data_IF_835442787385
#
_entry.id   IF_835442787385
#
_cell.length_a   1.000
_cell.length_b   1.000
_cell.length_c   1.000
_cell.angle_alpha   90.00
_cell.angle_beta   90.00
_cell.angle_gamma   90.00
#
_symmetry.space_group_name_H-M   'P 1'
#
loop_
_entity.id
_entity.type
_entity.pdbx_description
1 polymer ?
#
# COMPACT_ATOMS: atom_id res chain seq x y z
N UNK A 1 -17.86 23.96 59.64
CA UNK A 1 -18.57 23.09 58.78
C UNK A 1 -17.47 22.91 57.34
N UNK A 2 -17.32 21.84 56.67
CA UNK A 2 -16.38 21.22 56.31
C UNK A 2 -15.91 22.05 54.80
N UNK A 3 -14.68 21.95 54.39
CA UNK A 3 -13.82 22.49 53.26
C UNK A 3 -14.19 21.63 52.38
N UNK A 4 -14.32 21.54 51.02
CA UNK A 4 -13.89 21.08 50.00
C UNK A 4 -14.07 22.04 48.62
N UNK A 5 -12.77 22.53 48.64
CA UNK A 5 -12.81 23.44 47.06
C UNK A 5 -12.41 22.72 46.40
N UNK A 6 -13.43 22.21 45.50
CA UNK A 6 -13.11 21.69 43.96
C UNK A 6 -12.32 22.15 42.61
N UNK A 7 -10.70 22.43 43.32
CA UNK A 7 -9.56 22.21 42.29
C UNK A 7 -9.45 21.52 40.72
N UNK A 8 -10.27 21.46 40.13
CA UNK A 8 -10.46 20.75 38.86
C UNK A 8 -9.37 20.71 38.43
N UNK A 9 -8.08 20.17 38.27
CA UNK A 9 -6.63 20.27 37.91
C UNK A 9 -7.11 19.57 36.70
N UNK A 10 -7.16 20.50 35.86
CA UNK A 10 -7.10 19.77 34.25
C UNK A 10 -5.47 19.80 33.61
N UNK A 11 -5.54 17.98 34.17
CA UNK A 11 -3.84 17.31 33.19
C UNK A 11 -4.38 17.21 31.95
N UNK A 12 -3.81 18.29 31.43
CA UNK A 12 -3.45 18.48 29.79
C UNK A 12 -2.62 17.42 29.24
N UNK A 13 -3.19 15.76 29.21
CA UNK A 13 -2.31 15.13 28.46
C UNK A 13 -1.72 15.29 27.22
N UNK A 14 -1.02 15.65 27.45
CA UNK A 14 0.35 15.96 26.40
C UNK A 14 0.13 14.57 25.78
N UNK A 15 -0.31 13.96 24.49
CA UNK A 15 -0.24 12.81 24.12
C UNK A 15 0.85 13.19 23.30
N UNK A 16 2.28 12.29 23.07
CA UNK A 16 3.50 12.23 22.57
C UNK A 16 3.02 11.83 21.23
N UNK A 17 3.08 12.41 20.02
CA UNK A 17 3.12 12.31 18.87
C UNK A 17 4.19 11.27 18.22
N UNK A 18 4.28 10.20 18.49
CA UNK A 18 4.95 8.96 18.24
C UNK A 18 5.17 9.25 17.02
N UNK A 19 6.41 9.78 15.85
CA UNK A 19 6.84 9.81 14.98
C UNK A 19 6.94 8.27 14.52
N UNK A 20 6.25 6.84 13.92
CA UNK A 20 6.45 5.98 13.63
C UNK A 20 7.63 6.45 12.73
N UNK A 21 9.41 5.44 12.59
CA UNK A 21 10.20 5.53 12.09
C UNK A 21 10.00 4.96 10.77
N UNK A 22 10.40 5.70 9.67
CA UNK A 22 10.11 5.51 7.95
C UNK A 22 11.49 4.58 7.87
N UNK A 23 10.63 3.26 7.23
CA UNK A 23 11.65 1.86 7.00
C UNK A 23 11.48 2.12 5.21
N UNK A 24 12.89 1.17 4.38
CA UNK A 24 12.53 1.07 3.37
C UNK A 24 12.27 -0.55 2.81
N UNK A 25 11.53 -0.70 2.07
CA UNK A 25 11.28 -2.23 1.86
C UNK A 25 11.32 -2.32 0.03
N UNK A 26 12.38 -3.24 -0.53
CA UNK A 26 11.96 -3.76 -1.16
C UNK A 26 11.06 -4.86 -1.81
N UNK A 27 10.03 -4.69 -2.87
CA UNK A 27 8.65 -5.67 -2.79
C UNK A 27 7.94 -4.81 -4.54
N UNK A 28 7.26 -5.12 -4.48
CA UNK A 28 5.83 -5.43 -5.75
C UNK A 28 4.48 -4.59 -4.92
N UNK A 29 4.42 -3.18 -5.63
CA UNK A 29 2.93 -2.48 -5.29
C UNK A 29 2.39 -3.58 -6.62
N UNK A 30 0.94 -3.87 -5.59
CA UNK A 30 0.16 -4.49 -6.06
C UNK A 30 -1.32 -4.46 -5.98
N UNK A 31 -2.46 -5.36 -6.04
CA UNK A 31 -3.67 -4.85 -6.23
C UNK A 31 -4.40 -6.37 -4.80
N UNK A 32 -4.92 -6.21 -4.18
CA UNK A 32 -5.86 -7.54 -3.13
C UNK A 32 -6.34 -8.80 -4.21
N UNK A 33 -6.19 -8.63 -5.25
CA UNK A 33 -6.65 -9.84 -5.95
C UNK A 33 -5.69 -10.55 -6.90
N UNK A 34 -4.71 -9.83 -7.20
CA UNK A 34 -3.46 -9.89 -7.98
C UNK A 34 -2.64 -11.50 -7.23
N UNK A 35 -2.16 -11.41 -6.36
CA UNK A 35 -1.52 -12.75 -5.64
C UNK A 35 -2.38 -13.75 -5.57
N UNK A 36 -3.93 -13.98 -5.83
CA UNK A 36 -4.59 -15.29 -5.59
C UNK A 36 -5.14 -15.17 -7.58
N UNK A 37 -5.37 -14.22 -8.24
CA UNK A 37 -6.24 -14.96 -9.55
C UNK A 37 -4.95 -14.36 -10.37
N UNK A 38 -4.08 -13.29 -10.35
CA UNK A 38 -3.48 -12.70 -11.53
C UNK A 38 -3.27 -13.66 -13.12
N UNK A 39 -3.05 -15.01 -12.92
CA UNK A 39 -2.82 -15.66 -13.93
C UNK A 39 -4.49 -15.90 -14.68
N UNK A 40 -4.88 -16.31 -13.89
CA UNK A 40 -6.61 -16.60 -14.33
C UNK A 40 -7.19 -15.21 -14.94
N UNK A 41 -6.84 -13.95 -14.23
CA UNK A 41 -7.29 -12.81 -14.79
C UNK A 41 -7.28 -12.32 -16.30
N UNK A 42 -5.51 -12.64 -16.10
CA UNK A 42 -4.80 -12.29 -17.56
C UNK A 42 -5.33 -13.39 -18.62
N UNK A 43 -5.61 -14.40 -18.43
CA UNK A 43 -6.18 -15.44 -19.36
C UNK A 43 -7.48 -15.38 -19.73
N UNK A 44 -8.53 -14.77 -18.70
CA UNK A 44 -9.72 -14.65 -18.90
C UNK A 44 -9.74 -13.33 -19.90
N UNK A 45 -8.96 -12.61 -20.16
CA UNK A 45 -9.44 -11.14 -20.91
C UNK A 45 -8.08 -11.28 -22.17
N UNK A 46 -7.80 -12.38 -22.02
CA UNK A 46 -7.04 -12.67 -23.61
C UNK A 46 -7.85 -13.85 -24.18
N UNK A 47 -9.13 -14.55 -23.32
CA UNK A 47 -9.95 -15.62 -23.88
C UNK A 47 -11.22 -14.47 -24.21
N UNK A 48 -11.95 -13.61 -23.39
CA UNK A 48 -12.62 -12.58 -23.81
C UNK A 48 -12.36 -11.46 -24.93
N UNK A 49 -11.02 -11.38 -24.78
CA UNK A 49 -11.37 -9.99 -25.68
C UNK A 49 -10.18 -10.17 -26.75
N UNK A 50 -9.03 -11.32 -26.77
CA UNK A 50 -8.04 -11.76 -27.78
C UNK A 50 -6.83 -10.84 -27.04
N UNK A 51 -6.90 -10.08 -26.61
CA UNK A 51 -5.78 -9.24 -25.97
C UNK A 51 -5.15 -9.47 -24.79
N UNK A 52 -4.06 -9.57 -24.41
CA UNK A 52 -3.20 -9.48 -23.35
C UNK A 52 -2.67 -8.66 -22.91
N UNK A 53 -3.89 -8.62 -21.55
CA UNK A 53 -3.56 -7.01 -20.82
C UNK A 53 -1.88 -7.48 -20.66
N UNK A 54 -1.32 -6.06 -20.08
CA UNK A 54 0.26 -6.13 -18.85
C UNK A 54 -0.37 -6.05 -17.73
N UNK A 55 0.68 -6.88 -16.69
CA UNK A 55 0.49 -6.82 -15.48
C UNK A 55 0.39 -5.16 -14.80
N UNK A 56 0.44 -4.17 -15.26
CA UNK A 56 0.52 -2.88 -14.90
C UNK A 56 -0.93 -2.67 -15.41
N UNK A 57 -1.86 -2.36 -16.68
CA UNK A 57 -2.93 -2.51 -16.45
C UNK A 57 -4.43 -3.35 -15.96
N UNK A 58 -3.99 -4.63 -15.65
CA UNK A 58 -4.78 -5.55 -14.64
C UNK A 58 -4.55 -4.52 -13.33
N UNK A 59 -3.82 -3.95 -12.58
CA UNK A 59 -3.84 -3.79 -11.42
C UNK A 59 -4.58 -2.51 -10.87
N UNK A 60 -4.22 -1.57 -12.09
CA UNK A 60 -4.50 -0.01 -12.14
C UNK A 60 -6.54 -0.52 -12.51
N UNK A 61 -6.52 -1.49 -13.00
CA UNK A 61 -8.22 -1.70 -13.73
C UNK A 61 -8.95 -2.19 -12.78
N UNK A 62 -8.01 -3.47 -11.50
CA UNK A 62 -8.33 -3.70 -10.11
C UNK A 62 -9.30 -2.83 -9.17
N UNK A 63 -8.00 -1.59 -9.30
CA UNK A 63 -7.99 -0.59 -8.21
C UNK A 63 -9.34 0.09 -8.59
N UNK A 64 -9.05 0.76 -9.67
CA UNK A 64 -10.03 1.59 -10.82
C UNK A 64 -11.65 1.26 -10.87
N UNK A 65 -12.02 -0.05 -11.32
CA UNK A 65 -12.98 -0.77 -11.70
C UNK A 65 -13.35 -1.69 -10.79
N UNK A 66 -13.12 -2.14 -9.91
CA UNK A 66 -13.37 -3.02 -9.02
C UNK A 66 -13.46 -2.92 -7.31
N UNK A 67 -13.06 -1.69 -7.25
CA UNK A 67 -13.15 -1.17 -6.20
C UNK A 67 -11.86 -1.97 -4.73
N UNK A 68 -11.15 -2.79 -5.68
CA UNK A 68 -9.46 -2.83 -4.87
C UNK A 68 -8.82 -2.15 -4.00
N UNK A 69 -7.75 -2.49 -3.37
CA UNK A 69 -7.10 -1.67 -2.66
C UNK A 69 -5.49 -1.88 -3.36
N UNK A 70 -4.77 -0.57 -3.61
CA UNK A 70 -3.12 -1.32 -3.79
C UNK A 70 -2.49 -1.72 -2.10
N UNK A 71 -1.86 -3.03 -2.48
CA UNK A 71 -0.99 -3.22 -1.25
C UNK A 71 0.30 -3.06 -1.71
N UNK A 72 1.37 -3.51 -1.20
CA UNK A 72 2.96 -3.66 -1.09
C UNK A 72 3.19 -4.90 -1.11
N UNK A 73 4.31 -5.77 -1.69
CA UNK A 73 4.07 -7.51 -1.58
C UNK A 73 6.02 -7.32 -1.10
N UNK A 74 6.35 -7.68 0.24
CA UNK A 74 7.78 -8.00 0.49
C UNK A 74 7.87 -9.33 1.17
N UNK A 75 9.05 -10.55 0.65
CA UNK A 75 9.27 -11.22 0.41
C UNK A 75 8.00 -11.92 1.40
N UNK A 76 7.10 -12.42 0.09
CA UNK A 76 5.76 -13.36 0.56
C UNK A 76 4.83 -12.81 0.93
N UNK A 77 5.53 -11.57 2.35
CA UNK A 77 4.39 -10.62 3.00
C UNK A 77 3.46 -9.86 2.37
N UNK A 78 1.97 -9.49 2.43
CA UNK A 78 1.41 -8.58 1.53
C UNK A 78 0.83 -7.77 3.23
N UNK A 79 1.26 -6.16 2.69
CA UNK A 79 1.31 -5.14 3.59
C UNK A 79 0.29 -3.95 3.22
N UNK A 80 -0.73 -3.58 4.04
CA UNK A 80 -1.98 -2.95 3.10
C UNK A 80 -1.15 -1.38 2.95
N UNK A 81 -1.86 -0.52 2.62
CA UNK A 81 -1.25 1.12 2.30
C UNK A 81 -2.17 1.89 2.61
N UNK A 82 -1.90 2.76 3.73
CA UNK A 82 -3.44 3.23 4.51
C UNK A 82 -3.72 4.83 3.25
N UNK A 83 -2.45 5.40 2.13
CA UNK A 83 -2.84 6.20 1.47
C UNK A 83 -2.83 6.37 0.34
N UNK A 84 -4.11 5.59 -0.38
CA UNK A 84 -4.29 4.69 -1.19
C UNK A 84 -4.26 5.57 -3.22
N UNK A 85 -4.29 6.92 -2.38
CA UNK A 85 -3.98 8.07 -3.59
C UNK A 85 -2.54 8.61 -3.34
N UNK A 86 -1.49 7.73 -2.82
CA UNK A 86 0.05 8.51 -3.10
C UNK A 86 0.33 8.46 -4.61
N UNK A 87 1.12 9.55 -5.29
CA UNK A 87 1.53 9.68 -6.39
C UNK A 87 2.55 8.60 -6.34
N UNK A 88 2.22 8.04 -7.79
CA UNK A 88 3.33 6.90 -8.17
C UNK A 88 2.79 5.66 -7.86
N UNK A 89 2.09 5.19 -7.18
CA UNK A 89 1.26 3.77 -6.67
C UNK A 89 0.77 3.44 -8.07
N UNK A 90 -0.32 3.95 -8.96
CA UNK A 90 -1.20 3.74 -10.10
C UNK A 90 0.53 3.78 -11.50
N UNK A 91 1.59 4.48 -11.40
CA UNK A 91 2.36 4.32 -12.22
C UNK A 91 3.35 3.40 -12.14
N UNK A 92 3.84 2.88 -11.00
CA UNK A 92 4.66 1.43 -10.48
C UNK A 92 3.75 0.45 -9.62
N UNK A 93 2.57 0.05 -10.22
CA UNK A 93 1.54 -1.09 -10.06
C UNK A 93 1.80 -1.92 -10.70
N UNK A 94 2.06 -2.82 -10.38
CA UNK A 94 2.72 -4.44 -10.69
C UNK A 94 4.73 -3.99 -10.89
N UNK A 95 4.96 -3.31 -10.59
CA UNK A 95 6.18 -3.61 -10.56
C UNK A 95 7.30 -3.38 -9.42
N UNK A 96 8.40 -3.81 -9.05
CA UNK A 96 9.37 -3.61 -8.16
C UNK A 96 9.89 -2.58 -8.10
N UNK A 97 9.62 -2.27 -6.51
CA UNK A 97 9.99 -0.89 -6.31
C UNK A 97 10.72 -1.27 -4.85
N UNK A 98 11.31 -0.17 -4.32
CA UNK A 98 11.69 0.66 -3.13
C UNK A 98 11.12 1.25 -2.71
N UNK A 99 10.07 0.85 -1.65
CA UNK A 99 8.84 1.71 -0.60
C UNK A 99 9.76 2.03 0.32
N UNK A 100 9.37 3.22 0.77
CA UNK A 100 9.90 4.13 2.02
C UNK A 100 8.22 4.03 2.77
N UNK A 101 8.30 4.45 3.88
CA UNK A 101 7.04 4.35 4.72
C UNK A 101 7.22 4.17 6.02
N UNK A 102 6.39 4.47 7.14
CA UNK A 102 5.84 3.89 8.26
C UNK A 102 5.38 2.84 8.33
N UNK A 103 5.45 1.72 9.07
CA UNK A 103 5.01 0.47 9.36
C UNK A 103 4.12 0.31 10.72
N UNK A 104 2.80 -0.07 10.75
CA UNK A 104 1.91 0.09 11.82
C UNK A 104 1.20 -1.15 11.71
N UNK A 105 1.49 -1.94 12.51
CA UNK A 105 1.36 -3.55 12.13
C UNK A 105 1.56 -4.20 10.73
N UNK A 106 0.46 -4.64 9.75
CA UNK A 106 0.26 -4.87 8.58
C UNK A 106 0.30 -3.75 7.61
N UNK A 107 0.16 -2.82 8.11
CA UNK A 107 -0.64 -1.09 7.20
C UNK A 107 1.14 -0.38 6.80
N UNK A 108 1.71 -0.18 5.98
CA UNK A 108 2.88 1.17 5.26
C UNK A 108 1.63 2.00 5.00
N UNK A 109 1.67 3.52 5.71
CA UNK A 109 1.62 4.76 5.19
C UNK A 109 3.21 5.14 4.16
N UNK A 110 2.90 5.22 3.07
CA UNK A 110 4.08 5.99 1.96
C UNK A 110 4.12 7.14 2.06
N UNK A 111 5.74 7.42 2.18
CA UNK A 111 6.05 8.44 1.71
C UNK A 111 7.17 9.03 0.72
N UNK A 112 7.67 7.65 0.12
CA UNK A 112 8.15 7.21 -1.04
C UNK A 112 8.56 6.24 -1.56
N UNK A 113 8.58 6.68 -2.92
CA UNK A 113 8.61 5.04 -4.06
C UNK A 113 9.72 5.13 -4.92
N UNK A 114 10.47 4.32 -5.31
CA UNK A 114 11.96 4.54 -6.46
C UNK A 114 11.92 2.99 -6.99
N UNK A 115 11.82 3.39 -8.55
CA UNK A 115 11.97 1.93 -8.99
C UNK A 115 13.25 1.66 -8.56
N UNK A 116 13.49 -0.12 -8.81
CA UNK A 116 14.43 -0.54 -8.60
C UNK A 116 14.47 -1.19 -10.08
N UNK A 117 15.30 -0.43 -10.65
CA UNK A 117 15.65 -0.71 -12.25
C UNK A 117 16.63 -1.87 -12.24
N UNK A 118 15.81 -2.73 -12.50
CA UNK A 118 16.53 -4.48 -12.94
C UNK A 118 15.64 -4.69 -14.31
N UNK A 119 15.81 -3.97 -15.08
CA UNK A 119 15.46 -4.91 -16.57
C UNK A 119 16.47 -5.68 -16.71
N UNK A 120 16.03 -7.26 -16.55
CA UNK A 120 16.14 -7.94 -17.33
C UNK A 120 15.96 -8.57 -18.21
N UNK A 121 16.04 -8.15 -19.32
CA UNK A 121 15.64 -7.97 -20.69
C UNK A 121 14.32 -8.85 -21.40
N UNK A 122 13.85 -8.89 -21.92
CA UNK A 122 12.59 -9.48 -22.91
C UNK A 122 13.29 -9.56 -24.24
#
# INVERSE_FOLDING_TARGET
MTKIAFMIAACLIIAPATFAAEQTWTGAITDTMCPKSHQANIAHKLETSGERMTDQECAVGCVGHRGQKYVFVSDGRIYKIANQDYAGLADHAARAVKLTGSLAGDTIKVSHIVMTDKRKGR
#
